data_IF_677729178806
#
_entry.id   IF_677729178806
#
_cell.length_a   1.000
_cell.length_b   1.000
_cell.length_c   1.000
_cell.angle_alpha   90.00
_cell.angle_beta   90.00
_cell.angle_gamma   90.00
#
_symmetry.space_group_name_H-M   'P 1'
#
loop_
_entity.id
_entity.type
_entity.pdbx_description
1 polymer ?
#
# COMPACT_ATOMS: atom_id res chain seq x y z
N UNK A 1 -20.83 3.44 -10.69
CA UNK A 1 -19.69 4.07 -12.42
C UNK A 1 -20.92 3.39 -13.08
N UNK A 2 -21.66 3.85 -13.66
CA UNK A 2 -22.73 3.46 -15.07
C UNK A 2 -21.78 2.76 -16.20
N UNK A 3 -21.56 1.68 -16.49
CA UNK A 3 -20.67 1.08 -17.88
C UNK A 3 -21.34 1.86 -19.00
N UNK A 4 -20.73 1.79 -19.80
CA UNK A 4 -20.72 2.10 -21.13
C UNK A 4 -21.69 1.94 -21.83
N UNK A 5 -22.73 1.81 -22.54
CA UNK A 5 -23.67 0.47 -23.10
C UNK A 5 -22.52 -0.20 -24.05
N UNK A 6 -21.44 0.04 -24.59
CA UNK A 6 -20.38 -0.20 -25.60
C UNK A 6 -20.05 -1.66 -24.70
N UNK A 7 -19.28 -1.04 -23.59
CA UNK A 7 -18.89 -2.32 -22.48
C UNK A 7 -19.64 -3.20 -22.10
N UNK A 8 -21.00 -3.11 -21.93
CA UNK A 8 -21.96 -4.29 -21.13
C UNK A 8 -22.42 -5.17 -22.84
N UNK A 9 -22.52 -4.59 -23.94
CA UNK A 9 -22.60 -5.60 -25.30
C UNK A 9 -21.34 -6.28 -25.30
N UNK A 10 -20.76 -5.71 -25.00
CA UNK A 10 -19.42 -6.95 -25.36
C UNK A 10 -19.22 -7.75 -24.27
N UNK A 11 -19.32 -7.23 -22.95
CA UNK A 11 -19.60 -8.07 -21.93
C UNK A 11 -20.66 -9.26 -22.14
N UNK A 12 -21.79 -8.76 -22.82
CA UNK A 12 -22.78 -10.17 -23.19
C UNK A 12 -22.25 -11.01 -24.00
N UNK A 13 -21.27 -10.33 -25.14
CA UNK A 13 -20.76 -11.05 -26.46
C UNK A 13 -19.69 -12.20 -26.26
N UNK A 14 -18.91 -11.73 -24.91
CA UNK A 14 -18.13 -12.96 -24.33
C UNK A 14 -18.71 -13.74 -23.58
N UNK A 15 -19.86 -13.46 -23.01
CA UNK A 15 -20.25 -14.25 -21.75
C UNK A 15 -21.16 -15.74 -23.06
N UNK A 16 -21.82 -15.42 -24.05
CA UNK A 16 -22.10 -15.93 -25.00
C UNK A 16 -21.35 -16.73 -26.02
N UNK A 17 -19.84 -16.18 -26.33
CA UNK A 17 -19.20 -16.95 -26.44
C UNK A 17 -19.32 -17.66 -28.11
N UNK A 18 -18.91 -18.58 -28.50
CA UNK A 18 -18.54 -18.88 -29.52
C UNK A 18 -20.23 -19.45 -30.15
N UNK A 19 -21.14 -19.89 -28.97
CA UNK A 19 -22.66 -20.27 -29.06
C UNK A 19 -23.20 -19.01 -30.35
N UNK A 20 -22.64 -17.94 -29.62
CA UNK A 20 -23.15 -16.65 -30.61
C UNK A 20 -24.85 -16.35 -30.32
N UNK A 21 -25.30 -15.33 -30.61
CA UNK A 21 -26.36 -14.49 -30.22
C UNK A 21 -26.86 -14.27 -31.61
N UNK A 22 -28.14 -13.33 -31.76
CA UNK A 22 -29.00 -12.72 -32.12
C UNK A 22 -29.84 -11.29 -31.92
N UNK A 23 -29.53 -10.52 -32.89
CA UNK A 23 -30.28 -9.26 -32.11
C UNK A 23 -31.35 -9.17 -30.86
N UNK A 24 -32.38 -10.10 -31.35
CA UNK A 24 -33.52 -10.24 -30.94
C UNK A 24 -32.97 -10.21 -29.11
N UNK A 25 -32.09 -11.38 -29.15
CA UNK A 25 -31.73 -11.75 -28.10
C UNK A 25 -31.18 -11.04 -27.14
N UNK A 26 -30.16 -10.00 -28.28
CA UNK A 26 -29.74 -9.00 -27.58
C UNK A 26 -30.51 -7.61 -26.63
N UNK A 27 -31.27 -7.79 -27.09
CA UNK A 27 -32.20 -6.65 -27.54
C UNK A 27 -33.03 -6.86 -26.07
N UNK A 28 -33.79 -8.08 -25.95
CA UNK A 28 -34.44 -8.76 -24.71
C UNK A 28 -33.66 -8.70 -23.31
N UNK A 29 -32.11 -9.23 -23.14
CA UNK A 29 -30.96 -8.91 -22.76
C UNK A 29 -31.09 -7.61 -21.89
N UNK A 30 -30.79 -6.70 -22.87
CA UNK A 30 -30.51 -5.16 -22.89
C UNK A 30 -31.62 -4.62 -22.08
N UNK A 31 -32.94 -5.02 -22.33
CA UNK A 31 -34.45 -4.42 -21.73
C UNK A 31 -33.78 -5.33 -20.04
N UNK A 32 -33.68 -6.32 -19.87
CA UNK A 32 -33.39 -7.25 -18.19
C UNK A 32 -32.70 -6.51 -17.80
N UNK A 33 -31.38 -6.11 -18.31
CA UNK A 33 -30.10 -5.85 -17.31
C UNK A 33 -29.98 -4.35 -17.51
N UNK A 34 -31.47 -3.38 -17.59
CA UNK A 34 -31.27 -1.68 -17.03
C UNK A 34 -30.53 -1.28 -18.19
N UNK A 35 -29.96 -1.95 -19.60
CA UNK A 35 -28.85 -0.90 -20.21
C UNK A 35 -29.80 -0.16 -21.31
N UNK A 36 -31.42 -0.85 -22.15
CA UNK A 36 -32.20 -0.10 -22.46
C UNK A 36 -33.41 0.00 -21.61
N UNK A 37 -34.26 1.56 -21.43
CA UNK A 37 -35.09 1.70 -21.23
C UNK A 37 -35.95 0.82 -21.44
N UNK A 38 -37.44 0.51 -20.56
CA UNK A 38 -38.67 -0.40 -20.99
C UNK A 38 -39.03 0.36 -22.22
N UNK A 39 -39.86 -0.49 -22.65
CA UNK A 39 -40.36 -0.19 -24.10
C UNK A 39 -41.45 0.79 -24.39
N UNK A 40 -41.76 1.25 -23.12
CA UNK A 40 -42.75 2.43 -23.27
C UNK A 40 -42.16 3.82 -23.32
N UNK A 41 -40.60 3.56 -23.25
CA UNK A 41 -40.41 5.01 -23.28
C UNK A 41 -40.06 5.41 -24.13
N UNK A 42 -40.22 6.94 -24.88
CA UNK A 42 -39.29 7.28 -25.86
C UNK A 42 -37.71 7.62 -26.27
N UNK A 43 -37.27 7.58 -24.56
CA UNK A 43 -35.52 7.17 -25.64
C UNK A 43 -35.57 5.36 -25.53
N UNK A 44 -36.24 4.59 -25.16
CA UNK A 44 -35.72 2.96 -25.87
C UNK A 44 -35.36 3.07 -27.34
N UNK A 45 -36.37 3.93 -28.11
CA UNK A 45 -36.09 3.93 -29.32
C UNK A 45 -34.98 4.18 -30.27
N UNK A 46 -34.36 5.18 -29.17
CA UNK A 46 -33.07 6.16 -29.70
C UNK A 46 -32.18 4.89 -29.47
N UNK A 47 -31.86 4.64 -28.19
CA UNK A 47 -31.12 3.84 -27.37
C UNK A 47 -31.23 2.27 -28.09
N UNK A 48 -32.10 1.59 -28.57
CA UNK A 48 -31.94 0.49 -29.20
C UNK A 48 -31.43 0.89 -30.70
N UNK A 49 -31.34 2.07 -31.19
CA UNK A 49 -31.35 2.09 -32.57
C UNK A 49 -29.31 2.25 -32.65
N UNK A 50 -28.90 2.92 -31.80
CA UNK A 50 -27.25 2.61 -30.88
C UNK A 50 -27.03 1.16 -30.94
N UNK A 51 -27.86 0.74 -29.93
CA UNK A 51 -27.69 -0.46 -29.57
C UNK A 51 -27.51 -1.90 -31.09
N UNK A 52 -28.21 -1.70 -31.81
CA UNK A 52 -28.31 -2.24 -32.56
C UNK A 52 -26.88 -1.60 -33.89
N UNK A 53 -27.02 -0.50 -33.97
CA UNK A 53 -25.39 -0.03 -34.86
C UNK A 53 -23.82 -0.77 -34.10
N UNK A 54 -24.06 -0.57 -33.18
CA UNK A 54 -23.16 -0.83 -32.03
C UNK A 54 -22.85 -2.42 -32.07
N UNK A 55 -24.10 -3.32 -32.45
CA UNK A 55 -24.22 -4.68 -32.65
C UNK A 55 -23.62 -5.40 -33.30
N UNK A 56 -24.12 -4.50 -34.79
CA UNK A 56 -23.82 -5.07 -36.52
C UNK A 56 -21.83 -4.45 -36.54
N UNK A 57 -21.77 -3.45 -35.41
CA UNK A 57 -20.06 -3.12 -35.55
C UNK A 57 -19.35 -4.25 -34.99
N UNK A 58 -19.97 -4.47 -33.90
CA UNK A 58 -18.94 -5.64 -32.97
C UNK A 58 -18.78 -6.93 -33.58
N UNK A 59 -20.19 -7.82 -34.06
CA UNK A 59 -20.61 -9.01 -34.18
C UNK A 59 -19.95 -9.04 -35.24
N UNK A 60 -19.94 -10.44 -35.82
CA UNK A 60 -20.29 -10.80 -37.30
C UNK A 60 -20.45 -12.26 -37.53
N UNK A 61 -21.37 -12.54 -38.74
CA UNK A 61 -22.41 -13.50 -38.76
C UNK A 61 -21.75 -15.16 -38.82
N UNK A 62 -21.55 -15.84 -38.44
CA UNK A 62 -21.26 -16.85 -37.95
C UNK A 62 -21.75 -17.87 -39.29
N UNK A 63 -20.72 -18.29 -40.60
CA UNK A 63 -20.93 -18.56 -41.48
C UNK A 63 -20.78 -20.41 -41.53
N UNK A 64 -20.35 -20.68 -40.25
CA UNK A 64 -20.07 -22.01 -40.06
C UNK A 64 -21.56 -22.80 -39.73
N UNK A 65 -22.56 -21.94 -39.41
CA UNK A 65 -23.74 -22.36 -38.49
C UNK A 65 -25.03 -22.52 -39.85
N UNK A 66 -25.80 -23.29 -39.78
CA UNK A 66 -27.16 -23.23 -40.35
C UNK A 66 -28.10 -22.03 -39.51
N UNK A 67 -28.33 -21.37 -38.89
CA UNK A 67 -28.76 -20.46 -38.25
C UNK A 67 -28.07 -19.27 -38.40
N UNK A 68 -28.58 -17.98 -38.20
CA UNK A 68 -27.76 -16.91 -38.84
C UNK A 68 -27.93 -16.55 -37.14
N UNK A 69 -26.31 -16.71 -36.36
CA UNK A 69 -25.67 -16.41 -35.93
C UNK A 69 -24.57 -15.80 -35.34
N UNK A 70 -24.42 -14.56 -34.73
CA UNK A 70 -23.77 -13.30 -34.41
C UNK A 70 -22.67 -13.46 -33.33
N UNK A 71 -21.24 -13.47 -33.86
CA UNK A 71 -20.15 -14.19 -32.82
C UNK A 71 -19.97 -12.65 -32.90
N UNK A 72 -19.22 -12.33 -31.70
CA UNK A 72 -18.26 -11.21 -31.37
C UNK A 72 -17.30 -11.45 -31.68
N UNK A 73 -16.41 -9.92 -32.84
CA UNK A 73 -15.31 -10.14 -33.46
C UNK A 73 -14.45 -10.18 -32.36
N UNK A 74 -13.08 -10.77 -32.59
CA UNK A 74 -11.85 -10.85 -31.63
C UNK A 74 -11.29 -9.84 -32.08
N UNK A 75 -11.20 -9.00 -32.44
CA UNK A 75 -10.21 -7.49 -32.33
C UNK A 75 -11.88 -6.73 -31.05
N UNK A 76 -12.97 -6.90 -31.36
CA UNK A 76 -13.51 -6.29 -29.90
C UNK A 76 -13.22 -6.58 -28.59
N UNK A 77 -13.50 -8.33 -28.77
CA UNK A 77 -13.02 -9.00 -27.28
C UNK A 77 -11.61 -8.45 -26.82
N UNK A 78 -10.26 -8.27 -27.84
CA UNK A 78 -9.30 -7.17 -27.04
C UNK A 78 -9.55 -5.52 -26.56
N UNK A 79 -10.57 -5.22 -27.28
CA UNK A 79 -10.79 -4.06 -26.46
C UNK A 79 -11.33 -4.32 -25.33
N UNK A 80 -12.09 -5.21 -24.98
CA UNK A 80 -12.73 -5.53 -23.95
C UNK A 80 -11.64 -5.35 -23.19
N UNK A 81 -10.74 -6.52 -23.06
CA UNK A 81 -9.90 -6.79 -22.74
C UNK A 81 -8.37 -5.52 -22.11
N UNK A 82 -8.20 -5.02 -22.92
CA UNK A 82 -7.91 -3.63 -23.26
C UNK A 82 -8.39 -2.81 -21.83
N UNK A 83 -9.61 -2.67 -22.18
CA UNK A 83 -10.30 -1.50 -21.05
C UNK A 83 -10.36 -2.07 -19.45
N UNK A 84 -10.33 -3.19 -19.45
CA UNK A 84 -10.20 -4.05 -18.45
C UNK A 84 -9.18 -3.89 -17.71
N UNK A 85 -7.97 -4.06 -18.34
CA UNK A 85 -6.38 -3.85 -17.67
C UNK A 85 -6.00 -2.00 -17.35
N UNK A 86 -6.78 -0.98 -18.29
CA UNK A 86 -7.18 0.06 -18.23
C UNK A 86 -7.84 0.81 -16.73
N UNK A 87 -8.16 -0.36 -16.31
CA UNK A 87 -9.34 -0.19 -15.27
C UNK A 87 -8.31 -0.81 -14.60
N UNK A 88 -7.72 -1.69 -14.45
CA UNK A 88 -7.11 -2.31 -12.78
C UNK A 88 -5.86 -1.30 -13.22
N UNK A 89 -5.35 -0.74 -13.53
CA UNK A 89 -4.02 0.30 -13.79
C UNK A 89 -4.44 1.27 -13.23
N UNK A 90 -5.37 1.95 -13.31
CA UNK A 90 -6.46 3.11 -12.52
C UNK A 90 -6.70 2.96 -11.54
N UNK A 91 -6.91 1.34 -10.96
CA UNK A 91 -7.37 1.10 -9.87
C UNK A 91 -5.88 0.46 -8.93
N UNK A 92 -4.86 0.47 -9.43
CA UNK A 92 -3.87 -0.01 -9.02
C UNK A 92 -3.61 1.62 -8.72
N UNK A 93 -3.05 2.13 -9.97
CA UNK A 93 -2.46 3.23 -9.27
C UNK A 93 -3.47 4.61 -8.19
N UNK A 94 -4.30 4.21 -8.40
CA UNK A 94 -5.07 4.90 -7.12
C UNK A 94 -5.06 4.14 -5.84
N UNK A 95 -4.71 3.01 -5.42
CA UNK A 95 -4.44 2.30 -4.24
C UNK A 95 -2.50 2.84 -4.28
N UNK A 96 -1.97 3.45 -5.22
CA UNK A 96 -0.57 3.29 -4.43
C UNK A 96 -0.74 4.89 -4.06
N UNK A 97 -1.36 6.03 -4.44
CA UNK A 97 -1.48 7.45 -4.01
C UNK A 97 -2.05 6.71 -2.49
N UNK A 98 -3.19 7.00 -2.70
CA UNK A 98 -3.40 6.26 -0.87
C UNK A 98 -2.21 6.03 0.10
N UNK A 99 -1.66 4.54 -1.04
CA UNK A 99 0.11 4.02 -0.07
C UNK A 99 0.78 5.37 0.19
N UNK A 100 1.28 6.30 -0.78
CA UNK A 100 2.04 6.95 -0.97
C UNK A 100 1.61 8.09 -0.06
N UNK A 101 0.62 8.52 -0.26
CA UNK A 101 -0.50 9.84 1.17
C UNK A 101 -0.06 9.32 2.46
N UNK A 102 -0.24 8.23 2.86
CA UNK A 102 -0.01 8.20 4.41
C UNK A 102 1.54 7.47 5.04
N UNK A 103 2.19 7.35 3.55
CA UNK A 103 3.98 7.33 4.33
C UNK A 103 4.28 9.03 4.39
N UNK A 104 3.49 9.81 3.51
CA UNK A 104 4.05 11.14 3.72
C UNK A 104 3.66 11.52 5.23
N UNK A 105 2.09 11.33 5.14
CA UNK A 105 1.76 11.20 7.04
C UNK A 105 2.73 10.75 7.78
N UNK A 106 3.33 9.38 7.80
CA UNK A 106 3.85 8.77 8.51
C UNK A 106 5.29 10.06 8.94
N UNK A 107 6.48 10.34 7.95
CA UNK A 107 7.33 10.90 7.36
C UNK A 107 6.89 12.56 8.31
N UNK A 108 6.07 12.94 8.16
CA UNK A 108 5.60 14.80 8.70
C UNK A 108 5.63 14.27 10.38
N UNK A 109 4.75 13.35 10.89
CA UNK A 109 4.75 13.21 12.31
C UNK A 109 5.91 12.59 12.92
N UNK A 110 7.11 11.72 11.84
CA UNK A 110 8.20 11.55 12.68
C UNK A 110 9.42 12.68 12.78
N UNK A 111 9.07 14.07 12.21
CA UNK A 111 9.99 15.12 11.72
C UNK A 111 9.28 15.93 13.30
N UNK A 112 8.09 16.16 13.33
CA UNK A 112 7.46 16.74 14.58
C UNK A 112 8.07 16.04 16.11
N UNK A 113 7.63 14.74 16.28
CA UNK A 113 8.46 13.84 17.00
C UNK A 113 9.82 14.02 17.16
N UNK A 114 11.13 13.68 16.33
CA UNK A 114 12.28 14.12 16.72
C UNK A 114 11.70 15.35 17.03
N UNK A 115 11.76 16.47 16.57
CA UNK A 115 12.18 17.92 16.65
C UNK A 115 11.64 18.31 18.53
N UNK A 116 10.29 17.10 18.99
CA UNK A 116 9.93 17.11 20.25
C UNK A 116 11.41 16.65 21.21
N UNK A 117 11.49 15.71 20.64
CA UNK A 117 12.49 14.93 21.83
C UNK A 117 14.07 15.75 21.82
N UNK A 118 14.17 16.37 20.54
CA UNK A 118 15.29 17.17 21.07
C UNK A 118 14.86 18.54 21.37
N UNK A 119 14.20 18.80 21.48
CA UNK A 119 13.99 20.06 22.36
C UNK A 119 13.83 19.70 24.21
N UNK A 120 13.47 18.70 24.41
CA UNK A 120 13.19 17.91 25.98
C UNK A 120 14.53 17.53 26.22
N UNK A 121 15.32 16.75 24.86
CA UNK A 121 17.08 16.70 25.46
C UNK A 121 17.38 17.93 26.20
N UNK A 122 17.44 18.92 25.12
CA UNK A 122 18.10 20.32 25.57
C UNK A 122 17.71 20.75 26.58
N UNK A 123 16.22 20.67 27.21
CA UNK A 123 15.62 21.37 28.46
C UNK A 123 15.69 20.66 29.33
N UNK A 124 15.77 19.25 29.11
CA UNK A 124 16.22 18.29 30.79
C UNK A 124 17.45 18.36 30.42
N UNK A 125 18.44 18.63 31.66
CA UNK A 125 19.50 17.75 31.97
C UNK A 125 19.59 16.64 31.70
N UNK A 126 19.99 15.64 30.91
CA UNK A 126 20.54 14.19 30.64
C UNK A 126 21.12 14.25 31.76
N UNK A 127 20.97 13.65 33.19
CA UNK A 127 21.16 13.17 34.15
C UNK A 127 21.25 11.96 34.12
N UNK A 128 23.26 11.88 34.01
CA UNK A 128 23.43 10.53 34.22
C UNK A 128 22.94 9.86 35.54
N UNK A 129 21.72 8.99 35.59
CA UNK A 129 21.16 8.75 36.46
C UNK A 129 22.66 7.76 37.18
N UNK A 130 23.14 8.34 37.62
CA UNK A 130 24.39 8.12 38.47
C UNK A 130 25.18 9.31 38.46
N UNK A 131 24.54 10.80 38.85
CA UNK A 131 25.11 11.42 40.27
C UNK A 131 26.23 10.52 40.82
N UNK A 132 27.15 10.96 40.58
CA UNK A 132 28.31 10.06 41.17
C UNK A 132 28.55 11.65 42.01
N UNK A 133 27.74 11.99 42.88
CA UNK A 133 27.92 12.94 43.63
C UNK A 133 29.58 12.42 44.89
N UNK A 134 30.51 12.45 44.06
CA UNK A 134 31.65 12.27 45.00
C UNK A 134 31.80 13.08 45.92
N UNK A 135 30.89 12.92 47.14
CA UNK A 135 30.71 13.33 48.63
C UNK A 135 32.59 13.67 48.66
N UNK A 136 32.66 14.95 49.13
CA UNK A 136 34.28 15.24 49.35
C UNK A 136 34.68 13.98 50.56
N UNK A 137 34.03 14.05 51.78
CA UNK A 137 33.97 12.73 52.43
C UNK A 137 34.66 11.77 51.93
N UNK A 138 33.79 11.09 50.37
CA UNK A 138 34.44 10.06 50.11
C UNK A 138 35.91 10.00 49.72
N UNK A 139 36.11 11.03 48.79
CA UNK A 139 37.82 11.50 48.43
C UNK A 139 38.66 11.26 49.67
N UNK A 140 38.38 12.12 50.93
CA UNK A 140 39.69 12.27 52.22
C UNK A 140 39.30 10.79 52.70
N UNK A 141 38.34 9.96 52.60
CA UNK A 141 38.15 8.67 53.17
C UNK A 141 39.27 7.89 52.38
N UNK A 142 38.75 7.84 50.93
CA UNK A 142 39.68 6.95 50.36
C UNK A 142 41.84 7.77 50.21
N UNK A 143 41.80 8.53 50.47
CA UNK A 143 42.68 9.14 50.22
C UNK A 143 43.80 9.08 52.20
N UNK A 144 42.84 9.02 53.65
CA UNK A 144 43.38 8.71 54.27
C UNK A 144 43.72 6.90 54.27
N UNK A 145 42.65 5.97 53.91
CA UNK A 145 42.68 5.18 53.77
C UNK A 145 44.12 4.64 52.96
N UNK A 146 44.81 5.25 51.82
CA UNK A 146 45.64 4.75 51.33
C UNK A 146 47.00 5.22 51.56
N UNK A 147 47.10 6.22 52.53
CA UNK A 147 48.22 7.06 53.48
C UNK A 147 48.58 5.79 54.51
N UNK A 148 47.40 5.28 55.31
CA UNK A 148 47.29 4.02 56.12
C UNK A 148 48.27 3.25 55.43
N UNK A 149 47.76 2.39 54.19
CA UNK A 149 48.11 1.75 53.15
C UNK A 149 49.57 1.64 53.35
N UNK A 150 50.38 2.81 52.82
CA UNK A 150 51.39 3.12 52.07
C UNK A 150 52.47 3.09 53.20
N UNK A 151 52.27 3.38 54.45
CA UNK A 151 53.07 3.62 55.82
C UNK A 151 52.77 2.32 56.63
N UNK A 152 52.05 1.08 56.24
CA UNK A 152 52.22 0.18 56.51
C UNK A 152 53.28 -1.10 55.74
N UNK A 153 52.83 -0.78 54.32
CA UNK A 153 53.90 -1.16 53.15
C UNK A 153 55.01 -0.89 53.82
N UNK A 154 55.57 0.56 54.08
CA UNK A 154 56.69 1.02 54.12
C UNK A 154 57.01 0.43 55.25
N UNK A 155 56.54 0.08 56.31
CA UNK A 155 57.00 -0.34 57.69
C UNK A 155 57.68 -1.48 57.65
N UNK A 156 56.53 -2.45 57.13
CA UNK A 156 56.54 -4.12 56.47
C UNK A 156 57.76 -4.19 55.89
N UNK A 157 58.45 -3.37 54.94
CA UNK A 157 59.38 -3.16 53.62
C UNK A 157 61.00 -2.98 54.70
N UNK A 158 61.01 -2.38 55.59
CA UNK A 158 62.25 -2.29 56.56
C UNK A 158 62.46 -3.00 57.27
N UNK A 159 61.70 -4.35 57.89
CA UNK A 159 62.00 -5.06 58.94
C UNK A 159 62.45 -6.96 57.96
N UNK A 160 63.05 -6.46 55.98
CA UNK A 160 63.54 -7.51 56.07
C UNK A 160 64.58 -7.63 55.29
N UNK A 161 65.59 -6.39 55.70
CA UNK A 161 66.86 -6.38 55.47
C UNK A 161 67.99 -6.22 56.21
N UNK A 162 67.48 -7.29 57.44
CA UNK A 162 69.14 -7.37 58.63
C UNK A 162 68.40 -8.99 58.50
N UNK A 163 69.61 -9.63 58.40
CA UNK A 163 69.80 -11.05 58.84
C UNK A 163 69.95 -12.13 58.30
N UNK A 164 71.01 -12.11 57.66
CA UNK A 164 71.53 -13.46 57.40
C UNK A 164 73.03 -13.46 57.27
N UNK A 165 74.00 -13.05 57.97
CA UNK A 165 74.87 -13.80 58.65
C UNK A 165 76.03 -14.00 57.99
N UNK A 166 77.25 -13.89 58.10
CA UNK A 166 78.47 -14.62 58.87
C UNK A 166 79.15 -14.74 57.64
#
# INVERSE_FOLDING_TARGET
MNKPVFIKLLEFGEQVGLVGTDFDAVTEWAVSSGVLPPVFDQAHVKQKYLLRDLFFESFVLNSGTTESVWVLKAEYYFRLLEFRELQESRASSHKANISSRIAMIISVVAIICSSYTAILQISTPVGIQGAVTINESQIKAIIDSNKYNINNKLSHSTDECTVSQN
#
